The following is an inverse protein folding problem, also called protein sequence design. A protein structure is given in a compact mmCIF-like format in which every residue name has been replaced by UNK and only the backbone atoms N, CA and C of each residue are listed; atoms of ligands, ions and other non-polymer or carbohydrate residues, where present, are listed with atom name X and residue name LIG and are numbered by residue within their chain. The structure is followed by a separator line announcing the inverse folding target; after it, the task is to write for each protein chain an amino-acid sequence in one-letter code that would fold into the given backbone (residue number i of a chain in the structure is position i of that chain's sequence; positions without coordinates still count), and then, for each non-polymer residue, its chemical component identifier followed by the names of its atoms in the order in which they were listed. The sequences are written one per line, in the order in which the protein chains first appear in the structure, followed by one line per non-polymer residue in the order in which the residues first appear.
data_IF_309676846849
#
_entry.id   IF_309676846849
#
_cell.length_a   1.000
_cell.length_b   1.000
_cell.length_c   1.000
_cell.angle_alpha   90.00
_cell.angle_beta   90.00
_cell.angle_gamma   90.00
#
_symmetry.space_group_name_H-M   'P 1'
#
loop_
_entity.id
_entity.type
_entity.pdbx_description
1 polymer ?
#
# COMPACT_ATOMS: atom_id res chain seq x y z
N UNK A 1 59.95 11.06 21.44
CA UNK A 1 58.30 10.35 21.96
C UNK A 1 57.57 11.23 22.08
N UNK A 2 57.40 11.86 20.82
CA UNK A 2 56.30 13.19 21.29
C UNK A 2 55.36 13.07 19.68
N UNK A 3 55.83 13.07 18.63
CA UNK A 3 55.24 12.98 16.98
C UNK A 3 54.05 12.17 16.67
N UNK A 4 54.21 10.93 17.51
CA UNK A 4 53.27 10.03 17.03
C UNK A 4 51.84 10.02 18.36
N UNK A 5 51.83 10.69 18.44
CA UNK A 5 50.56 11.17 19.56
C UNK A 5 49.51 12.31 18.67
N UNK A 6 50.37 13.15 18.05
CA UNK A 6 49.82 14.05 17.29
C UNK A 6 48.51 13.58 16.04
N UNK A 7 49.34 12.20 15.22
CA UNK A 7 48.17 11.40 14.25
C UNK A 7 46.90 11.32 14.48
N UNK A 8 46.88 10.68 15.94
CA UNK A 8 45.78 9.87 16.45
C UNK A 8 44.58 10.32 16.81
N UNK A 9 44.45 11.94 16.69
CA UNK A 9 43.49 12.84 17.25
C UNK A 9 43.19 13.00 16.24
N UNK A 10 43.90 13.38 14.93
CA UNK A 10 42.90 13.98 13.56
C UNK A 10 42.53 13.09 12.83
N UNK A 11 42.80 11.58 12.76
CA UNK A 11 41.72 11.09 12.16
C UNK A 11 40.40 10.51 13.06
N UNK A 12 40.64 10.52 14.27
CA UNK A 12 38.89 10.14 15.13
C UNK A 12 38.49 12.22 14.77
N UNK A 13 38.44 13.03 14.16
CA UNK A 13 37.90 14.07 13.79
C UNK A 13 37.13 14.77 13.14
N UNK A 14 37.45 13.73 11.88
CA UNK A 14 37.35 13.44 10.62
C UNK A 14 35.64 12.44 10.23
N UNK A 15 35.86 11.28 10.87
CA UNK A 15 35.05 10.34 10.71
C UNK A 15 33.68 10.56 11.42
N UNK A 16 33.49 12.19 12.05
CA UNK A 16 32.13 12.57 12.69
C UNK A 16 31.29 14.08 11.85
N UNK A 17 32.48 14.47 10.79
CA UNK A 17 31.68 15.55 10.14
C UNK A 17 31.16 15.43 9.07
N UNK A 18 31.03 13.79 8.27
CA UNK A 18 30.36 13.47 7.16
C UNK A 18 29.26 13.03 7.61
N UNK A 19 28.43 12.89 9.11
CA UNK A 19 27.47 13.01 9.01
C UNK A 19 26.05 13.95 9.36
N UNK A 20 26.15 14.74 8.10
CA UNK A 20 26.18 16.20 8.10
C UNK A 20 26.26 16.08 6.56
N UNK A 21 24.75 16.48 5.82
CA UNK A 21 24.36 15.94 4.85
C UNK A 21 24.51 14.94 4.02
N UNK A 22 23.82 14.24 3.81
CA UNK A 22 23.48 13.30 2.72
C UNK A 22 21.95 13.12 3.13
N UNK A 23 21.28 13.78 2.96
CA UNK A 23 19.85 14.03 2.77
C UNK A 23 19.41 13.60 1.03
N UNK A 24 19.93 12.89 0.60
CA UNK A 24 20.01 12.13 -0.79
C UNK A 24 19.16 10.74 -0.69
N UNK A 25 19.18 9.88 0.33
CA UNK A 25 18.55 8.86 0.82
C UNK A 25 17.33 9.47 1.48
N UNK A 26 16.56 10.32 1.51
CA UNK A 26 14.94 9.96 1.41
C UNK A 26 14.57 8.81 0.45
N UNK A 27 15.02 7.77 0.69
CA UNK A 27 14.37 6.64 -0.03
C UNK A 27 12.81 7.00 0.18
N UNK A 28 12.38 7.03 -0.51
CA UNK A 28 10.52 6.82 -1.10
C UNK A 28 10.27 5.46 -0.51
N UNK A 29 10.45 5.25 0.38
CA UNK A 29 10.73 3.70 0.56
C UNK A 29 9.75 3.15 1.54
N UNK A 30 8.33 2.51 1.08
CA UNK A 30 7.12 1.84 1.87
C UNK A 30 8.22 1.73 3.07
N UNK A 31 7.55 2.03 4.40
CA UNK A 31 7.71 1.15 5.94
C UNK A 31 7.71 -0.37 5.57
N UNK A 32 8.14 -0.84 6.77
CA UNK A 32 8.09 -2.73 6.14
C UNK A 32 6.38 -3.00 6.76
N UNK A 33 5.69 -2.10 7.55
CA UNK A 33 4.68 -1.97 7.75
C UNK A 33 3.14 -1.43 6.99
N UNK A 34 3.98 -0.92 5.92
CA UNK A 34 3.43 -0.52 4.41
C UNK A 34 3.18 -1.55 3.72
N UNK A 35 4.58 -2.39 3.21
CA UNK A 35 4.65 -3.00 2.70
C UNK A 35 3.68 -4.54 2.97
N UNK A 36 3.56 -4.72 4.05
CA UNK A 36 2.47 -6.13 4.99
C UNK A 36 1.17 -5.53 4.65
N UNK A 37 1.18 -4.29 4.98
CA UNK A 37 -0.91 -3.69 5.11
C UNK A 37 -0.95 -3.70 3.18
N UNK A 38 -0.19 -3.50 2.50
CA UNK A 38 -0.08 -3.07 1.07
C UNK A 38 -0.32 -4.80 -0.01
N UNK A 39 0.69 -5.22 0.88
CA UNK A 39 0.23 -7.30 -0.01
C UNK A 39 -1.05 -7.83 1.09
N UNK A 40 -1.37 -7.32 2.10
CA UNK A 40 -2.37 -7.67 2.82
C UNK A 40 -3.69 -7.02 1.99
N UNK A 41 -4.17 -6.20 1.47
CA UNK A 41 -5.01 -5.84 1.05
C UNK A 41 -5.18 -6.26 -0.29
N UNK A 42 -3.85 -6.32 -1.18
CA UNK A 42 -4.12 -7.02 -2.22
C UNK A 42 -4.32 -8.42 -2.27
N UNK A 43 -3.72 -9.26 -1.12
CA UNK A 43 -4.07 -10.49 -1.44
C UNK A 43 -5.92 -10.84 -0.62
N UNK A 44 -6.24 -9.87 -0.09
CA UNK A 44 -7.78 -9.90 0.27
C UNK A 44 -8.91 -9.67 -1.00
N UNK A 45 -8.01 -8.39 -1.93
CA UNK A 45 -8.96 -7.76 -2.78
C UNK A 45 -9.20 -9.52 -4.14
N UNK A 46 -8.07 -10.34 -4.37
CA UNK A 46 -7.76 -11.38 -4.87
C UNK A 46 -8.64 -12.20 -4.39
N UNK A 47 -8.84 -12.63 -3.24
CA UNK A 47 -9.39 -13.32 -2.61
C UNK A 47 -11.14 -13.42 -2.73
N UNK A 48 -11.68 -12.04 -2.32
CA UNK A 48 -12.77 -11.50 -2.89
C UNK A 48 -13.22 -11.63 -4.20
N UNK A 49 -12.58 -11.40 -5.35
CA UNK A 49 -12.36 -11.30 -6.69
C UNK A 49 -13.09 -13.19 -7.16
N UNK A 50 -12.00 -13.97 -6.20
CA UNK A 50 -12.32 -15.30 -6.21
C UNK A 50 -13.22 -16.00 -5.92
N UNK A 51 -14.05 -15.76 -4.90
CA UNK A 51 -15.38 -16.21 -3.93
C UNK A 51 -16.33 -15.54 -4.73
N UNK A 52 -16.32 -13.93 -5.41
CA UNK A 52 -17.04 -13.67 -6.43
C UNK A 52 -17.59 -14.26 -7.60
N UNK A 53 -16.12 -14.84 -8.12
CA UNK A 53 -16.41 -15.65 -9.10
C UNK A 53 -17.10 -16.92 -9.17
N UNK A 54 -16.77 -17.70 -7.59
CA UNK A 54 -17.28 -19.08 -7.47
C UNK A 54 -18.69 -18.82 -7.38
N UNK A 55 -19.31 -17.55 -6.62
CA UNK A 55 -20.72 -17.16 -5.95
C UNK A 55 -21.19 -17.41 -7.47
N UNK A 56 -21.20 -16.73 -8.58
CA UNK A 56 -21.15 -16.59 -9.64
C UNK A 56 -21.65 -17.84 -10.45
N UNK A 57 -20.83 -19.01 -10.08
CA UNK A 57 -20.84 -19.82 -10.58
C UNK A 57 -21.59 -21.34 -9.58
N UNK A 58 -21.81 -21.03 -8.61
CA UNK A 58 -22.64 -21.67 -7.54
C UNK A 58 -24.34 -21.23 -8.19
N UNK A 59 -24.47 -19.94 -8.53
CA UNK A 59 -25.88 -19.02 -9.00
C UNK A 59 -26.10 -20.10 -9.97
N UNK A 60 -25.46 -19.97 -10.96
CA UNK A 60 -25.71 -20.79 -12.50
C UNK A 60 -25.98 -22.12 -12.42
N UNK A 61 -25.69 -22.43 -10.80
CA UNK A 61 -25.38 -24.26 -10.85
C UNK A 61 -26.66 -24.44 -10.28
N UNK A 62 -27.33 -23.47 -9.54
CA UNK A 62 -28.34 -23.87 -8.63
C UNK A 62 -27.90 -24.21 -6.70
N UNK A 63 -26.71 -24.13 -6.91
CA UNK A 63 -26.04 -24.74 -5.57
C UNK A 63 -26.58 -23.55 -4.72
N UNK A 64 -27.63 -23.99 -3.72
CA UNK A 64 -27.91 -22.76 -2.68
C UNK A 64 -26.94 -22.85 -1.63
N UNK A 65 -26.32 -23.95 -1.23
CA UNK A 65 -25.00 -24.43 0.07
C UNK A 65 -23.82 -23.07 -0.51
N UNK A 66 -23.52 -23.43 -1.76
CA UNK A 66 -22.44 -22.55 -2.58
C UNK A 66 -22.73 -21.04 -2.70
N UNK A 67 -24.08 -21.15 -2.71
CA UNK A 67 -23.96 -18.90 -3.07
C UNK A 67 -23.64 -18.47 -1.72
N UNK A 68 -24.51 -18.98 -0.21
CA UNK A 68 -24.49 -18.64 0.90
C UNK A 68 -22.86 -18.78 1.23
N UNK A 69 -22.13 -20.07 1.22
CA UNK A 69 -21.00 -20.41 1.58
C UNK A 69 -19.87 -19.40 0.34
N UNK A 70 -20.06 -18.55 -0.67
CA UNK A 70 -19.17 -17.82 -1.26
C UNK A 70 -19.33 -16.56 -0.98
N UNK A 71 -20.94 -15.88 -0.93
CA UNK A 71 -21.02 -15.15 -0.58
C UNK A 71 -20.65 -14.58 1.18
N UNK A 72 -20.43 -15.32 1.98
CA UNK A 72 -20.01 -14.71 3.39
C UNK A 72 -18.29 -15.05 3.39
N UNK A 73 -17.88 -15.74 2.52
CA UNK A 73 -16.13 -16.05 2.03
C UNK A 73 -15.74 -14.59 1.64
N UNK A 74 -16.93 -13.81 0.30
CA UNK A 74 -16.40 -12.61 -0.40
C UNK A 74 -16.60 -11.26 1.16
N UNK A 75 -17.70 -11.37 1.81
CA UNK A 75 -17.57 -10.26 3.08
C UNK A 75 -16.61 -10.55 3.96
N UNK A 76 -16.14 -11.48 4.22
CA UNK A 76 -14.87 -11.91 5.06
C UNK A 76 -13.35 -10.90 4.37
N UNK A 77 -13.33 -11.05 3.49
CA UNK A 77 -12.33 -10.54 2.46
C UNK A 77 -12.49 -8.93 1.74
N UNK A 78 -13.78 -8.79 2.07
CA UNK A 78 -14.58 -7.58 1.91
C UNK A 78 -13.15 -6.61 3.03
N UNK A 79 -14.03 -7.29 4.54
CA UNK A 79 -13.55 -6.70 5.56
C UNK A 79 -12.33 -7.09 6.24
N UNK A 80 -11.20 -8.23 5.01
CA UNK A 80 -9.93 -7.82 5.38
C UNK A 80 -9.06 -6.58 4.55
N UNK A 81 -9.69 -6.35 3.48
CA UNK A 81 -9.34 -5.56 2.45
C UNK A 81 -9.33 -4.19 3.56
N UNK A 82 -10.54 -3.57 3.85
CA UNK A 82 -10.53 -2.48 4.54
C UNK A 82 -9.67 -2.65 5.88
N UNK A 83 -9.51 -4.05 6.79
CA UNK A 83 -8.51 -4.13 7.70
C UNK A 83 -7.34 -3.40 7.21
N UNK A 84 -6.62 -4.03 6.49
CA UNK A 84 -4.94 -3.71 5.64
C UNK A 84 -5.28 -2.24 5.26
N UNK A 85 -6.39 -1.63 4.81
CA UNK A 85 -6.33 -0.78 4.40
C UNK A 85 -6.10 0.49 5.50
N UNK A 86 -6.80 0.11 6.44
CA UNK A 86 -6.83 0.95 7.86
C UNK A 86 -5.27 1.26 8.06
N UNK A 87 -4.44 -0.01 8.10
CA UNK A 87 -3.12 -0.20 8.84
C UNK A 87 -2.14 0.29 7.32
N UNK A 88 -2.11 0.65 6.91
CA UNK A 88 -1.67 1.42 5.56
C UNK A 88 -1.53 2.91 5.79
N UNK A 89 -0.44 3.22 5.90
CA UNK A 89 0.04 5.02 6.29
C UNK A 89 -0.40 5.46 5.37
N UNK A 90 -1.28 6.36 5.90
CA UNK A 90 -2.06 7.51 5.01
C UNK A 90 -0.98 8.76 5.01
N UNK A 91 0.33 8.85 4.95
CA UNK A 91 1.24 9.80 5.11
C UNK A 91 2.42 9.90 4.51
N UNK A 92 2.72 8.74 3.70
CA UNK A 92 3.95 8.49 2.80
C UNK A 92 3.47 9.17 1.46
N UNK A 93 4.75 9.37 0.73
CA UNK A 93 4.87 10.03 -0.89
C UNK A 93 4.10 9.00 -1.91
N UNK A 94 3.46 8.10 -1.45
CA UNK A 94 2.66 6.82 -2.59
C UNK A 94 1.60 6.43 -1.93
N UNK A 95 0.68 7.60 -0.76
CA UNK A 95 -0.50 7.64 -0.76
C UNK A 95 -1.05 8.63 -1.15
N UNK A 96 -2.50 8.01 -1.42
CA UNK A 96 -3.37 9.02 -2.54
C UNK A 96 -4.61 9.93 -1.80
N UNK A 97 -4.01 9.66 -0.13
CA UNK A 97 -4.61 10.73 1.18
C UNK A 97 -3.88 11.75 0.97
N UNK A 98 -2.87 12.22 0.38
CA UNK A 98 -2.29 13.53 0.51
C UNK A 98 -2.87 14.56 0.58
N UNK A 99 -3.08 14.95 2.13
CA UNK A 99 -3.60 16.32 2.92
C UNK A 99 -3.26 17.15 2.39
N UNK A 100 -3.90 18.06 1.39
CA UNK A 100 -3.27 19.71 1.52
C UNK A 100 -3.51 20.37 2.40
N UNK A 101 -2.73 19.78 3.39
CA UNK A 101 -2.66 21.41 4.29
C UNK A 101 -1.82 22.40 3.82
N UNK A 102 -2.34 23.08 3.05
CA UNK A 102 -1.99 24.53 2.29
C UNK A 102 -1.33 24.37 1.07
N UNK A 103 -2.31 23.85 0.23
CA UNK A 103 -2.92 25.11 -0.85
C UNK A 103 -1.23 25.11 -2.18
N UNK A 104 -0.35 24.35 -2.23
CA UNK A 104 0.42 24.75 -3.59
C UNK A 104 0.57 23.67 -4.63
N UNK A 105 -0.42 24.26 -5.19
CA UNK A 105 -0.82 23.18 -6.84
C UNK A 105 0.61 23.61 -7.40
N UNK A 106 1.80 22.72 -7.34
CA UNK A 106 2.63 22.67 -7.93
C UNK A 106 2.39 21.76 -9.28
N UNK A 107 2.23 23.05 -10.44
CA UNK A 107 0.85 22.51 -11.73
C UNK A 107 2.05 21.56 -12.48
N UNK A 108 0.68 20.53 -13.27
CA UNK A 108 1.37 20.04 -14.49
C UNK A 108 2.45 19.18 -15.08
N UNK A 109 3.29 18.98 -13.80
CA UNK A 109 4.69 18.33 -14.89
C UNK A 109 4.75 17.51 -13.84
N UNK A 110 4.82 16.71 -12.98
CA UNK A 110 4.26 15.56 -12.21
C UNK A 110 4.26 14.36 -13.63
N UNK A 111 4.85 14.18 -14.50
CA UNK A 111 5.06 13.36 -15.52
C UNK A 111 5.52 12.21 -14.92
N UNK A 112 4.03 11.27 -14.82
CA UNK A 112 4.88 9.43 -14.59
C UNK A 112 5.90 9.29 -13.71
N UNK A 113 5.51 9.00 -12.15
CA UNK A 113 6.71 8.74 -11.54
C UNK A 113 6.14 7.14 -10.90
N UNK A 114 4.75 7.38 -10.93
CA UNK A 114 4.62 5.87 -9.83
C UNK A 114 4.57 4.85 -10.86
N UNK A 115 5.11 3.95 -10.44
CA UNK A 115 5.02 2.44 -11.06
C UNK A 115 3.58 1.90 -10.22
N UNK A 116 2.89 0.88 -10.70
CA UNK A 116 1.42 0.11 -10.32
C UNK A 116 1.98 -0.43 -9.27
N UNK A 117 3.55 -0.58 -8.51
CA UNK A 117 3.48 -1.44 -7.13
C UNK A 117 4.14 -0.63 -6.34
N UNK A 118 4.44 0.52 -6.34
CA UNK A 118 4.75 1.48 -5.08
C UNK A 118 4.56 2.12 -4.57
N UNK A 119 3.18 1.62 -3.92
CA UNK A 119 2.11 1.99 -3.23
C UNK A 119 0.79 1.67 -3.04
N UNK A 120 0.20 2.59 -2.17
CA UNK A 120 -1.61 2.22 -2.32
C UNK A 120 -2.13 3.40 -2.98
N UNK A 121 -2.89 3.45 -4.10
CA UNK A 121 -3.21 4.17 -5.01
C UNK A 121 -5.29 4.53 -5.25
N UNK A 122 -5.68 5.41 -5.78
CA UNK A 122 -6.79 5.34 -6.20
C UNK A 122 -7.49 4.33 -7.15
N UNK A 123 -6.54 3.75 -7.71
CA UNK A 123 -6.81 2.78 -8.40
C UNK A 123 -7.07 1.47 -8.11
N UNK A 124 -6.79 1.42 -6.70
CA UNK A 124 -6.95 -0.14 -5.76
C UNK A 124 -8.25 0.20 -5.14
N UNK A 125 -8.59 1.43 -4.66
CA UNK A 125 -10.01 1.65 -4.29
C UNK A 125 -11.19 1.35 -5.30
N UNK A 126 -10.80 1.89 -6.28
CA UNK A 126 -11.69 1.60 -7.40
C UNK A 126 -11.79 0.22 -8.11
N UNK A 127 -10.96 -0.54 -8.06
CA UNK A 127 -11.29 -2.20 -8.07
C UNK A 127 -11.90 -2.76 -7.43
N UNK A 128 -11.97 -2.38 -5.58
CA UNK A 128 -12.71 -2.60 -4.91
C UNK A 128 -14.43 -2.56 -5.09
N UNK A 129 -14.37 -1.26 -5.37
CA UNK A 129 -15.85 -0.37 -5.22
C UNK A 129 -16.08 -1.34 -6.31
N UNK A 130 -15.63 -1.60 -7.45
CA UNK A 130 -16.40 -2.45 -9.21
C UNK A 130 -16.47 -3.30 -8.61
N UNK A 131 -15.77 -4.18 -7.53
CA UNK A 131 -16.03 -5.35 -7.49
C UNK A 131 -16.88 -6.21 -6.20
N UNK A 132 -17.27 -5.02 -5.46
CA UNK A 132 -18.76 -4.88 -4.59
C UNK A 132 -20.17 -4.70 -5.32
N UNK A 133 -20.04 -3.56 -6.52
CA UNK A 133 -21.12 -3.42 -7.06
C UNK A 133 -21.01 -4.56 -8.26
N UNK A 134 -20.43 -5.68 -8.57
CA UNK A 134 -20.59 -6.61 -9.46
C UNK A 134 -21.51 -7.70 -8.44
N UNK A 135 -20.70 -7.93 -7.32
CA UNK A 135 -21.03 -8.71 -6.41
C UNK A 135 -22.78 -8.58 -5.75
N UNK A 136 -23.00 -7.37 -6.13
CA UNK A 136 -24.51 -6.53 -5.41
C UNK A 136 -25.46 -7.16 -6.72
N UNK A 137 -24.70 -6.99 -7.50
CA UNK A 137 -25.58 -7.23 -8.80
C UNK A 137 -26.05 -8.47 -9.19
N UNK A 138 -24.73 -9.60 -8.59
CA UNK A 138 -25.43 -10.78 -8.39
C UNK A 138 -25.99 -11.91 -7.58
N UNK A 139 -26.27 -11.09 -6.38
CA UNK A 139 -26.63 -11.64 -5.54
C UNK A 139 -28.70 -11.37 -5.56
N UNK A 140 -28.71 -9.56 -6.22
CA UNK A 140 -29.72 -9.47 -6.10
C UNK A 140 -30.88 -9.35 -7.63
#
# INVERSE_FOLDING_TARGET
MKTTKIILTAVMGLSISLYSCNDDDMQNKLSEDDIVALEGFREAYTRASDANLELKGSIQQGDFDGIHFHDSVFHHYEGLFEEHHEDYSHSNDHDDHHHDADGMHMGSNAMNGHDQGDGHHDDDHQSMDDLMDDHETSTH
#
